data_IF_171528564503
#
_entry.id   IF_171528564503
#
_cell.length_a   1.000
_cell.length_b   1.000
_cell.length_c   1.000
_cell.angle_alpha   90.00
_cell.angle_beta   90.00
_cell.angle_gamma   90.00
#
_symmetry.space_group_name_H-M   'P 1'
#
loop_
_entity.id
_entity.type
_entity.pdbx_description
1 polymer ?
#
# COMPACT_ATOMS: atom_id res chain seq x y z
N UNK A 1 -4.91 -0.19 9.65
CA UNK A 1 -5.60 -0.87 10.62
C UNK A 1 -6.93 -0.55 10.37
N UNK A 2 -8.04 -0.92 10.65
CA UNK A 2 -9.24 -0.45 11.22
C UNK A 2 -9.69 -0.73 12.33
N UNK A 3 -10.08 0.08 13.21
CA UNK A 3 -10.56 0.40 14.52
C UNK A 3 -12.42 -0.46 14.30
N UNK A 4 -12.82 -1.94 14.10
CA UNK A 4 -13.77 -2.04 13.46
C UNK A 4 -14.21 -2.84 15.05
N UNK A 5 -16.05 -1.77 14.43
CA UNK A 5 -17.06 -2.57 15.94
C UNK A 5 -17.12 -4.04 15.50
N UNK A 6 -16.95 -4.92 16.60
CA UNK A 6 -16.71 -6.84 16.66
C UNK A 6 -18.30 -7.30 16.09
N UNK A 7 -19.08 -6.62 16.37
CA UNK A 7 -20.50 -6.57 16.01
C UNK A 7 -20.53 -6.95 14.34
N UNK A 8 -21.51 -8.07 13.58
CA UNK A 8 -20.96 -8.18 12.65
C UNK A 8 -22.65 -7.95 11.84
N UNK A 9 -22.48 -7.40 10.74
CA UNK A 9 -23.88 -6.68 9.96
C UNK A 9 -24.12 -7.53 9.14
N UNK A 10 -25.31 -8.53 9.00
CA UNK A 10 -25.49 -8.91 7.52
C UNK A 10 -25.14 -8.02 6.17
N UNK A 11 -24.81 -8.85 5.19
CA UNK A 11 -24.51 -8.26 3.94
C UNK A 11 -25.71 -7.82 3.53
N UNK A 12 -25.33 -6.84 2.79
CA UNK A 12 -26.61 -6.06 2.10
C UNK A 12 -25.71 -5.14 0.43
N UNK A 13 -26.79 -6.23 -0.55
CA UNK A 13 -26.53 -6.41 -1.69
C UNK A 13 -26.95 -5.53 -2.78
N UNK A 14 -26.67 -4.84 -3.95
CA UNK A 14 -27.45 -4.45 -5.23
C UNK A 14 -27.64 -2.70 -5.11
N UNK A 15 -27.81 -2.35 -4.04
CA UNK A 15 -28.00 -0.86 -3.69
C UNK A 15 -27.51 -0.39 -2.41
N UNK A 16 -26.72 1.00 -2.15
CA UNK A 16 -26.28 1.54 -0.90
C UNK A 16 -27.56 1.68 -0.15
N UNK A 17 -26.57 1.48 1.98
CA UNK A 17 -28.05 1.69 2.35
C UNK A 17 -28.49 3.55 2.11
N UNK A 18 -29.52 3.66 2.62
CA UNK A 18 -30.11 4.98 2.28
C UNK A 18 -29.88 5.54 4.05
N UNK A 19 -29.34 7.00 3.60
CA UNK A 19 -28.76 8.24 4.31
C UNK A 19 -29.32 7.70 5.58
N UNK A 20 -30.76 7.94 5.93
CA UNK A 20 -32.10 7.93 7.17
C UNK A 20 -31.55 6.79 7.78
N UNK A 21 -31.52 5.43 7.18
CA UNK A 21 -30.96 4.16 7.86
C UNK A 21 -29.70 4.11 8.43
N UNK A 22 -28.36 4.43 7.57
CA UNK A 22 -27.10 4.42 8.27
C UNK A 22 -27.18 5.20 9.55
N UNK A 23 -28.11 6.16 9.64
CA UNK A 23 -27.63 7.21 10.70
C UNK A 23 -28.59 6.43 11.71
N UNK A 24 -29.62 5.52 11.25
CA UNK A 24 -29.75 4.99 12.79
C UNK A 24 -29.19 3.84 13.20
N UNK A 25 -28.30 3.61 12.42
CA UNK A 25 -27.56 2.55 13.09
C UNK A 25 -26.47 2.97 13.51
N UNK A 26 -25.74 4.13 12.79
CA UNK A 26 -24.95 4.98 13.99
C UNK A 26 -25.26 5.45 14.75
N UNK A 27 -26.63 5.62 15.29
CA UNK A 27 -26.89 6.17 16.46
C UNK A 27 -27.01 5.33 17.27
N UNK A 28 -27.70 4.46 16.71
CA UNK A 28 -27.69 2.58 18.12
C UNK A 28 -26.56 2.47 18.34
N UNK A 29 -25.46 2.44 17.52
CA UNK A 29 -24.31 1.88 18.19
C UNK A 29 -23.39 3.20 19.05
N UNK A 30 -23.76 4.15 18.71
CA UNK A 30 -23.15 5.25 19.79
C UNK A 30 -24.54 5.45 21.04
N UNK A 31 -25.52 4.60 20.89
CA UNK A 31 -25.87 4.32 22.09
C UNK A 31 -25.49 3.13 22.91
N UNK A 32 -25.11 2.37 22.26
CA UNK A 32 -24.36 1.21 23.23
C UNK A 32 -22.90 1.46 23.76
N UNK A 33 -22.65 2.92 23.66
CA UNK A 33 -20.97 3.09 24.03
C UNK A 33 -19.81 2.67 24.93
N UNK A 34 -20.37 1.79 25.71
CA UNK A 34 -19.39 1.23 26.50
C UNK A 34 -19.49 -0.46 26.40
N UNK A 35 -20.52 -1.06 25.85
CA UNK A 35 -20.56 -2.22 25.41
C UNK A 35 -20.53 -2.66 24.50
N UNK A 36 -19.81 -1.88 23.71
CA UNK A 36 -19.94 -1.81 22.38
C UNK A 36 -17.98 -1.84 22.04
N UNK A 37 -17.76 -3.63 21.71
CA UNK A 37 -16.28 -4.43 21.85
C UNK A 37 -15.78 -3.58 20.25
N UNK A 38 -14.48 -3.12 19.91
CA UNK A 38 -13.93 -2.36 18.86
C UNK A 38 -12.45 -3.58 18.94
N UNK A 39 -12.26 -3.92 17.48
CA UNK A 39 -10.98 -4.79 17.18
C UNK A 39 -10.43 -4.42 16.01
N UNK A 40 -8.64 -3.89 16.46
CA UNK A 40 -7.95 -3.96 15.12
C UNK A 40 -8.34 -4.77 14.00
N UNK A 41 -8.56 -4.01 12.72
CA UNK A 41 -8.64 -5.93 12.03
C UNK A 41 -7.96 -5.08 10.48
N UNK A 42 -7.19 -5.75 10.07
CA UNK A 42 -6.55 -5.98 8.74
C UNK A 42 -8.23 -5.54 8.06
N UNK A 43 -8.43 -4.97 6.61
CA UNK A 43 -9.58 -5.07 6.06
C UNK A 43 -8.88 -5.42 4.54
N UNK A 44 -9.12 -6.69 4.04
CA UNK A 44 -8.92 -6.11 2.30
C UNK A 44 -9.70 -7.11 1.60
N UNK A 45 -10.46 -6.29 0.73
CA UNK A 45 -10.99 -6.52 -0.55
C UNK A 45 -12.73 -7.16 0.15
N UNK A 46 -12.78 -6.26 0.87
CA UNK A 46 -14.44 -6.80 1.05
C UNK A 46 -15.42 -7.32 0.21
N UNK A 47 -15.82 -8.28 0.95
CA UNK A 47 -16.67 -8.72 -0.48
C UNK A 47 -18.35 -7.66 -1.11
N UNK A 48 -18.52 -8.30 -1.81
CA UNK A 48 -20.05 -7.71 -1.79
C UNK A 48 -21.24 -7.54 -1.36
N UNK A 49 -21.46 -6.04 -0.69
CA UNK A 49 -22.77 -5.94 0.35
C UNK A 49 -21.91 -5.79 1.60
N UNK A 50 -20.78 -6.20 2.28
CA UNK A 50 -20.27 -5.69 3.28
C UNK A 50 -20.22 -4.33 4.02
N UNK A 51 -20.80 -4.58 5.32
CA UNK A 51 -21.30 -3.40 5.80
C UNK A 51 -20.09 -3.34 7.12
N UNK A 52 -19.79 -2.93 7.65
CA UNK A 52 -19.46 -2.64 9.15
C UNK A 52 -19.30 -0.86 9.73
N UNK A 53 -19.39 -1.21 10.85
CA UNK A 53 -19.43 0.26 11.68
C UNK A 53 -17.71 0.29 12.27
N UNK A 54 -16.77 1.42 12.15
CA UNK A 54 -15.50 1.35 12.63
C UNK A 54 -15.49 2.96 13.35
N UNK A 55 -14.60 3.02 14.13
CA UNK A 55 -13.71 4.09 14.45
C UNK A 55 -13.03 5.20 14.14
N UNK A 56 -13.20 6.36 13.49
CA UNK A 56 -11.49 7.20 13.28
C UNK A 56 -12.03 8.56 13.67
N UNK A 57 -10.80 9.13 14.30
CA UNK A 57 -10.82 10.38 14.93
C UNK A 57 -11.34 11.47 13.33
N UNK A 58 -11.01 12.43 13.97
CA UNK A 58 -11.45 13.54 12.60
C UNK A 58 -9.89 13.89 12.04
N UNK A 59 -10.03 13.88 11.08
CA UNK A 59 -8.78 14.47 10.17
C UNK A 59 -7.78 13.19 10.09
N UNK A 60 -7.80 12.15 10.32
CA UNK A 60 -7.34 11.05 10.05
C UNK A 60 -7.65 10.07 8.73
N UNK A 61 -6.98 10.23 7.85
CA UNK A 61 -7.16 9.14 6.50
C UNK A 61 -7.25 7.88 6.80
N UNK A 62 -8.60 8.01 6.25
CA UNK A 62 -8.92 6.45 5.95
C UNK A 62 -7.87 4.85 5.63
N UNK A 63 -7.73 4.11 6.52
CA UNK A 63 -7.16 3.18 6.37
C UNK A 63 -7.74 2.81 5.03
N UNK A 64 -6.40 1.59 4.33
CA UNK A 64 -6.61 1.05 3.14
C UNK A 64 -7.39 -0.21 3.31
N UNK A 65 -8.43 -0.46 2.88
CA UNK A 65 -9.64 -1.56 2.34
C UNK A 65 -9.10 -2.36 1.17
N UNK A 66 -7.76 -2.68 0.51
CA UNK A 66 -7.58 -3.31 -0.63
C UNK A 66 -7.97 -2.66 -1.92
N UNK A 67 -8.60 -2.66 -2.01
CA UNK A 67 -9.41 -2.35 -3.29
C UNK A 67 -8.67 -0.68 -3.80
N UNK A 68 -8.24 -0.85 -5.28
CA UNK A 68 -8.14 0.15 -5.98
C UNK A 68 -8.82 1.11 -6.81
N UNK A 69 -8.88 2.54 -6.72
CA UNK A 69 -10.19 3.68 -6.94
C UNK A 69 -9.23 4.63 -8.41
N UNK A 70 -10.46 4.56 -9.40
CA UNK A 70 -10.00 5.17 -10.44
C UNK A 70 -10.69 6.92 -10.57
N UNK A 71 -11.73 6.95 -9.40
CA UNK A 71 -11.91 8.05 -9.02
C UNK A 71 -11.95 9.23 -7.99
N UNK A 72 -12.08 10.23 -7.58
CA UNK A 72 -11.55 10.86 -6.33
C UNK A 72 -13.06 10.51 -5.28
N UNK A 73 -12.79 10.40 -3.75
CA UNK A 73 -13.80 10.69 -2.93
C UNK A 73 -14.68 11.68 -3.37
N UNK A 74 -15.98 11.07 -3.41
CA UNK A 74 -17.17 12.71 -3.59
C UNK A 74 -17.99 12.61 -2.35
N UNK A 75 -18.00 13.53 -1.68
CA UNK A 75 -18.61 13.90 -0.54
C UNK A 75 -19.93 15.11 -0.88
N UNK A 76 -20.99 13.95 -0.03
CA UNK A 76 -22.20 14.96 -0.45
C UNK A 76 -22.69 14.95 1.45
N UNK A 77 -23.52 16.19 1.75
CA UNK A 77 -23.74 16.04 3.29
C UNK A 77 -25.71 16.22 3.06
N UNK A 78 -26.10 16.10 3.79
CA UNK A 78 -27.52 16.11 4.33
C UNK A 78 -27.70 16.19 5.15
N UNK A 79 -29.39 16.65 6.15
CA UNK A 79 -29.80 16.43 7.45
C UNK A 79 -30.75 15.37 7.62
N UNK A 80 -30.42 14.86 8.90
CA UNK A 80 -31.87 13.62 9.09
C UNK A 80 -32.26 14.35 10.81
N UNK A 81 -33.60 14.71 10.49
CA UNK A 81 -33.58 14.98 11.43
C UNK A 81 -32.90 16.30 11.60
N UNK A 82 -32.45 16.77 12.85
CA UNK A 82 -31.65 17.73 13.50
C UNK A 82 -30.02 17.29 13.13
N UNK A 83 -29.77 16.11 12.77
CA UNK A 83 -28.41 15.85 12.89
C UNK A 83 -27.79 15.75 10.96
N UNK A 84 -26.80 16.28 11.25
CA UNK A 84 -25.80 16.08 10.12
C UNK A 84 -25.17 15.27 9.47
N UNK A 85 -25.48 14.59 8.35
CA UNK A 85 -25.09 13.31 8.12
C UNK A 85 -24.02 13.48 6.85
N UNK A 86 -22.75 13.12 6.49
CA UNK A 86 -21.59 13.59 5.54
C UNK A 86 -21.71 12.09 4.79
N UNK A 87 -22.02 12.00 3.66
CA UNK A 87 -22.23 10.87 2.65
C UNK A 87 -20.40 11.07 1.62
N UNK A 88 -19.85 9.97 1.87
CA UNK A 88 -18.65 10.04 0.74
C UNK A 88 -18.33 8.68 -0.51
N UNK A 89 -18.58 9.39 -0.92
CA UNK A 89 -18.76 7.99 -1.90
C UNK A 89 -17.37 7.69 -3.13
N UNK A 90 -17.41 6.30 -3.58
CA UNK A 90 -16.15 6.21 -4.73
C UNK A 90 -16.96 4.71 -5.16
N UNK A 91 -17.36 5.41 -7.05
CA UNK A 91 -18.19 4.30 -7.70
C UNK A 91 -16.90 3.79 -8.47
N UNK A 92 -15.50 3.75 -8.73
CA UNK A 92 -15.08 3.24 -9.61
C UNK A 92 -13.87 2.52 -8.82
N UNK A 93 -14.63 1.40 -8.02
CA UNK A 93 -13.34 0.78 -7.36
C UNK A 93 -12.96 -0.84 -8.51
N UNK A 94 -11.48 -0.97 -8.29
CA UNK A 94 -10.86 -2.58 -9.09
C UNK A 94 -10.06 -3.11 -7.91
N UNK A 95 -9.70 -4.23 -8.07
CA UNK A 95 -8.91 -5.16 -6.98
C UNK A 95 -7.61 -5.33 -7.84
N UNK A 96 -6.48 -5.95 -7.17
CA UNK A 96 -5.26 -6.30 -7.89
C UNK A 96 -5.22 -7.25 -9.14
N UNK A 97 -4.70 -6.54 -10.39
CA UNK A 97 -4.75 -7.37 -11.69
C UNK A 97 -6.65 -7.26 -11.89
N UNK A 98 -6.94 -6.43 -11.97
CA UNK A 98 -8.42 -6.48 -12.29
C UNK A 98 -8.33 -5.53 -13.65
N UNK A 99 -9.33 -5.73 -15.07
CA UNK A 99 -8.96 -5.16 -16.05
C UNK A 99 -10.57 -4.01 -15.82
N UNK A 100 -11.09 -3.95 -15.09
CA UNK A 100 -12.50 -3.67 -14.93
C UNK A 100 -13.14 -3.24 -13.69
N UNK A 101 -13.90 -1.82 -13.71
CA UNK A 101 -13.76 -1.56 -12.52
C UNK A 101 -15.27 -2.23 -12.04
N UNK A 102 -15.24 -2.78 -10.83
CA UNK A 102 -16.69 -3.70 -10.26
C UNK A 102 -17.50 -3.28 -8.84
N UNK A 103 -16.49 -2.52 -7.91
CA UNK A 103 -16.62 -1.93 -6.83
C UNK A 103 -17.25 -0.39 -6.56
N UNK A 104 -18.21 -0.49 -5.66
CA UNK A 104 -18.43 0.63 -4.96
C UNK A 104 -18.18 1.04 -3.46
N UNK A 105 -17.84 1.94 -2.99
CA UNK A 105 -17.89 2.34 -1.73
C UNK A 105 -18.44 3.19 -1.19
N UNK A 106 -19.45 3.55 0.04
CA UNK A 106 -19.92 4.31 0.73
C UNK A 106 -19.76 4.33 2.18
N UNK A 107 -19.23 5.65 2.65
CA UNK A 107 -19.05 5.94 3.96
C UNK A 107 -20.12 7.06 4.39
N UNK A 108 -20.79 6.62 5.31
CA UNK A 108 -21.62 7.40 6.01
C UNK A 108 -20.92 8.09 7.67
N UNK A 109 -20.90 9.18 7.75
CA UNK A 109 -20.45 10.13 9.11
C UNK A 109 -21.48 10.93 9.60
N UNK A 110 -21.79 10.64 10.71
CA UNK A 110 -22.47 11.88 11.47
C UNK A 110 -21.77 12.76 12.02
N UNK A 111 -22.23 14.11 12.02
CA UNK A 111 -21.77 15.21 12.53
C UNK A 111 -21.33 15.08 14.00
N UNK A 112 -20.19 14.92 14.07
CA UNK A 112 -19.77 15.11 16.09
C UNK A 112 -19.62 13.89 16.38
N UNK A 113 -19.55 12.93 15.75
CA UNK A 113 -19.12 11.42 15.87
C UNK A 113 -17.90 10.91 15.49
N UNK A 114 -17.26 10.14 15.85
CA UNK A 114 -15.89 9.60 15.69
C UNK A 114 -16.01 7.68 14.91
N UNK A 115 -17.49 7.72 14.78
CA UNK A 115 -18.12 6.51 14.33
C UNK A 115 -18.47 6.20 13.09
N UNK A 116 -18.15 5.63 12.45
CA UNK A 116 -18.30 5.39 10.52
C UNK A 116 -18.60 4.46 10.37
N UNK A 117 -19.71 4.16 9.22
CA UNK A 117 -20.05 3.41 8.55
C UNK A 117 -19.95 2.63 6.95
N UNK A 118 -19.08 1.74 6.95
CA UNK A 118 -18.61 1.49 5.60
C UNK A 118 -19.68 0.56 4.82
N UNK A 119 -19.86 0.74 3.27
CA UNK A 119 -20.57 -0.19 2.50
C UNK A 119 -19.96 -0.62 1.25
N UNK A 120 -19.45 -1.93 1.24
CA UNK A 120 -19.05 -2.13 -0.35
C UNK A 120 -20.29 -2.57 -0.81
N UNK A 121 -20.77 -1.82 -2.37
CA UNK A 121 -21.77 -2.46 -3.09
C UNK A 121 -21.04 -2.86 -4.37
N UNK A 122 -21.20 -4.45 -5.16
CA UNK A 122 -21.06 -4.99 -6.68
C UNK A 122 -21.96 -3.76 -7.54
N UNK A 123 -20.67 -3.46 -8.53
CA UNK A 123 -21.30 -3.18 -9.77
C UNK A 123 -22.03 -4.14 -10.93
N UNK A 124 -22.87 -4.71 -10.70
CA UNK A 124 -23.23 -5.63 -11.39
C UNK A 124 -24.05 -5.47 -13.13
N UNK A 125 -24.13 -4.15 -13.34
CA UNK A 125 -24.27 -3.67 -14.85
C UNK A 125 -23.00 -3.10 -15.03
N UNK A 126 -22.77 -4.04 -16.30
CA UNK A 126 -21.15 -3.90 -17.17
C UNK A 126 -21.12 -2.47 -17.74
N UNK A 127 -22.65 -1.89 -18.15
CA UNK A 127 -22.82 -0.30 -18.45
C UNK A 127 -21.82 0.62 -17.62
N UNK A 128 -21.99 0.26 -16.10
CA UNK A 128 -21.22 1.16 -15.25
C UNK A 128 -19.67 0.76 -14.57
N UNK A 129 -19.28 -0.02 -15.49
CA UNK A 129 -17.98 -0.42 -14.89
C UNK A 129 -16.97 0.15 -16.22
N UNK A 130 -15.65 0.60 -15.34
CA UNK A 130 -14.72 1.34 -16.35
C UNK A 130 -13.55 0.86 -16.25
N UNK A 131 -12.67 0.63 -17.88
CA UNK A 131 -11.39 -0.06 -18.34
C UNK A 131 -10.21 0.16 -17.34
N UNK A 132 -9.89 -0.26 -16.13
CA UNK A 132 -8.69 -0.12 -15.52
C UNK A 132 -7.30 0.20 -16.49
N UNK A 133 -7.10 1.44 -16.43
CA UNK A 133 -6.12 2.19 -16.84
C UNK A 133 -5.25 3.00 -16.11
N UNK A 134 -3.78 2.23 -15.90
CA UNK A 134 -2.65 2.90 -15.64
C UNK A 134 -2.50 3.91 -14.56
N UNK A 135 -2.57 5.10 -15.78
CA UNK A 135 -2.75 6.26 -15.92
C UNK A 135 -3.78 6.82 -14.84
N UNK A 136 -4.90 6.55 -14.74
CA UNK A 136 -6.14 6.91 -14.18
C UNK A 136 -6.21 6.44 -12.67
N UNK A 137 -5.50 5.46 -12.20
CA UNK A 137 -5.33 5.19 -10.87
C UNK A 137 -4.93 6.12 -9.92
N UNK A 138 -6.04 6.83 -9.03
CA UNK A 138 -6.22 7.58 -7.72
C UNK A 138 -5.70 6.76 -6.41
N UNK A 139 -6.19 5.33 -6.57
CA UNK A 139 -5.50 4.87 -5.31
C UNK A 139 -5.47 3.28 -5.81
N UNK A 140 -4.12 2.88 -5.43
CA UNK A 140 -3.47 1.87 -5.90
C UNK A 140 -4.42 0.49 -5.24
N UNK A 141 -4.86 -0.71 -5.96
CA UNK A 141 -5.12 -1.33 -5.15
C UNK A 141 -4.00 -2.48 -4.65
N UNK A 142 -4.47 -3.08 -3.32
CA UNK A 142 -3.04 -3.82 -2.50
C UNK A 142 -2.38 -5.26 -3.40
N UNK A 143 -1.55 -5.40 -3.19
CA UNK A 143 -0.33 -6.97 -3.91
C UNK A 143 -1.00 -7.25 -2.86
N UNK A 144 -1.74 -8.68 -2.81
CA UNK A 144 -1.84 -9.64 -2.46
C UNK A 144 -0.28 -10.59 -1.33
N UNK A 145 0.62 -9.90 -2.13
CA UNK A 145 2.02 -10.56 -1.50
C UNK A 145 2.09 -9.87 -0.20
N UNK A 146 1.69 -9.06 -0.13
CA UNK A 146 2.00 -7.91 0.99
C UNK A 146 1.17 -8.32 2.36
N UNK A 147 -0.04 -8.98 2.07
CA UNK A 147 -1.09 -9.19 3.10
C UNK A 147 -0.33 -9.70 4.55
N UNK A 148 0.55 -11.00 3.98
CA UNK A 148 1.68 -11.92 4.72
C UNK A 148 1.73 -11.18 5.97
N UNK A 149 2.48 -10.18 5.18
CA UNK A 149 3.24 -9.09 6.54
C UNK A 149 2.56 -8.53 7.40
N UNK A 150 1.03 -8.23 7.20
CA UNK A 150 0.36 -7.17 7.97
C UNK A 150 -0.55 -7.97 8.99
N UNK A 151 -0.53 -9.48 8.57
CA UNK A 151 -1.28 -10.16 9.77
C UNK A 151 -0.80 -10.76 10.42
N UNK A 152 1.06 -10.79 10.12
CA UNK A 152 1.88 -11.55 11.09
C UNK A 152 2.81 -10.95 12.51
N UNK A 153 2.01 -9.97 12.46
CA UNK A 153 2.75 -9.36 13.61
C UNK A 153 1.74 -9.36 14.88
N UNK A 154 2.22 -10.06 15.71
CA UNK A 154 1.66 -10.20 17.28
C UNK A 154 1.21 -8.87 17.33
N UNK A 155 0.12 -8.46 17.98
CA UNK A 155 -0.93 -7.41 18.91
C UNK A 155 0.25 -6.79 20.20
N UNK A 156 0.98 -6.09 19.64
CA UNK A 156 2.16 -5.51 20.50
C UNK A 156 1.08 -4.28 20.87
N UNK A 157 1.15 -4.60 23.02
CA UNK A 157 0.13 -3.51 23.31
C UNK A 157 0.81 -2.36 23.15
N UNK A 158 -0.09 -1.18 22.26
CA UNK A 158 1.02 0.08 22.42
C UNK A 158 0.62 0.53 23.86
N UNK A 159 2.04 0.20 23.98
CA UNK A 159 2.77 1.13 25.25
C UNK A 159 2.22 2.69 24.92
N UNK A 160 1.53 3.51 25.97
CA UNK A 160 1.79 4.84 25.91
C UNK A 160 3.13 5.40 25.93
N UNK A 161 3.37 6.41 24.82
CA UNK A 161 4.48 7.41 24.95
C UNK A 161 4.08 7.94 26.15
N UNK A 162 4.43 7.45 27.33
CA UNK A 162 4.80 8.83 28.57
C UNK A 162 5.71 9.65 28.26
N UNK A 163 5.30 10.53 28.23
CA UNK A 163 6.12 11.78 28.23
C UNK A 163 7.07 11.90 29.46
N UNK A 164 8.04 12.80 28.90
CA UNK A 164 9.77 12.75 30.32
C UNK A 164 10.60 11.97 30.16
N UNK A 165 12.01 12.27 29.55
CA UNK A 165 13.03 12.62 30.56
C UNK A 165 14.13 11.28 30.14
N UNK A 166 15.41 11.74 29.56
CA UNK A 166 16.37 11.24 30.40
C UNK A 166 17.17 9.97 29.61
N UNK A 167 17.35 10.31 28.02
CA UNK A 167 18.58 9.40 27.53
C UNK A 167 19.70 9.97 27.50
N UNK A 168 21.07 8.97 27.89
CA UNK A 168 22.36 9.60 28.20
C UNK A 168 22.94 9.59 27.19
N UNK A 169 23.61 10.83 26.76
CA UNK A 169 24.63 10.80 25.44
C UNK A 169 25.79 10.68 25.56
N UNK A 170 25.78 9.78 24.45
CA UNK A 170 27.09 9.25 23.84
C UNK A 170 28.11 10.26 23.28
N UNK A 171 29.37 10.92 23.05
CA UNK A 171 30.06 11.72 22.90
C UNK A 171 30.28 12.05 20.92
N UNK A 172 30.11 13.09 20.56
CA UNK A 172 30.85 13.54 19.15
C UNK A 172 32.15 14.40 19.33
N UNK A 173 32.95 14.05 18.53
CA UNK A 173 33.99 15.20 19.12
C UNK A 173 33.79 16.18 17.83
N UNK A 174 34.71 17.39 18.41
CA UNK A 174 35.31 18.40 17.46
C UNK A 174 34.56 19.50 17.11
N UNK A 175 33.83 20.42 18.19
CA UNK A 175 34.19 22.11 18.13
C UNK A 175 33.42 22.81 17.20
N UNK A 176 33.38 23.99 17.11
CA UNK A 176 33.43 24.82 18.57
C UNK A 176 32.38 26.30 17.97
N UNK A 177 31.95 26.61 18.92
CA UNK A 177 31.86 28.18 19.22
C UNK A 177 30.70 29.02 18.19
N UNK A 178 29.82 29.72 18.45
CA UNK A 178 29.30 30.79 19.89
C UNK A 178 28.04 31.19 19.66
N UNK A 179 27.28 31.40 20.72
CA UNK A 179 26.30 32.05 21.17
C UNK A 179 25.18 33.44 20.74
N UNK A 180 24.80 34.27 21.23
CA UNK A 180 22.86 33.66 21.31
C UNK A 180 22.34 35.16 20.46
N UNK A 181 20.94 35.18 21.14
CA UNK A 181 19.98 36.22 21.42
C UNK A 181 18.50 36.59 20.56
N UNK A 182 17.91 36.32 21.47
CA UNK A 182 16.39 36.99 21.60
C UNK A 182 14.95 36.69 20.43
N UNK A 183 13.90 35.86 21.00
CA UNK A 183 12.70 36.43 20.79
C UNK A 183 11.88 37.49 20.30
N UNK A 184 10.96 37.28 19.10
CA UNK A 184 9.79 37.33 18.76
C UNK A 184 9.52 38.90 18.31
N UNK A 185 8.05 39.32 17.81
CA UNK A 185 6.90 38.77 17.40
C UNK A 185 6.33 38.82 15.77
N UNK A 186 5.65 38.24 15.55
CA UNK A 186 4.53 38.11 14.58
C UNK A 186 3.97 39.41 13.86
N UNK A 187 3.78 39.45 12.77
CA UNK A 187 3.36 40.59 12.06
C UNK A 187 2.58 40.10 11.19
N UNK A 188 1.44 40.28 11.06
CA UNK A 188 -0.05 40.62 9.69
C UNK A 188 0.49 41.22 9.01
N UNK A 189 0.47 40.79 6.99
CA UNK A 189 -0.06 41.56 6.35
C UNK A 189 -0.06 40.44 4.82
N UNK A 190 -1.56 40.69 4.65
CA UNK A 190 -1.78 39.89 3.19
C UNK A 190 -1.12 40.75 1.92
N UNK A 191 -0.45 40.09 0.93
CA UNK A 191 -0.10 41.10 -0.27
C UNK A 191 -0.16 39.56 -1.53
N UNK A 192 -0.52 39.66 -2.20
CA UNK A 192 -0.52 39.07 -3.70
C UNK A 192 1.05 39.51 -4.23
N UNK A 193 1.43 38.02 -4.52
CA UNK A 193 2.79 38.39 -4.97
C UNK A 193 2.89 37.50 -5.93
N UNK A 194 3.55 37.38 -7.63
CA UNK A 194 3.69 36.76 -8.60
C UNK A 194 5.21 35.79 -7.64
N UNK A 195 5.30 34.70 -8.20
CA UNK A 195 6.24 34.12 -7.73
C UNK A 195 7.89 34.46 -8.63
N UNK A 196 8.54 34.96 -7.91
CA UNK A 196 9.89 35.36 -8.58
C UNK A 196 10.50 34.10 -8.91
N UNK A 197 11.23 33.63 -9.76
CA UNK A 197 12.22 33.02 -10.58
C UNK A 197 13.52 33.05 -9.34
N UNK A 198 13.13 32.28 -8.12
CA UNK A 198 14.55 32.04 -7.20
C UNK A 198 15.35 31.64 -8.07
N UNK A 199 16.26 31.92 -9.60
CA UNK A 199 17.58 31.71 -9.51
C UNK A 199 18.34 31.41 -8.45
N UNK A 200 18.23 30.27 -7.59
CA UNK A 200 19.15 29.76 -6.67
C UNK A 200 20.62 29.04 -7.58
N UNK A 201 21.08 30.78 -7.56
CA UNK A 201 22.47 30.48 -7.52
C UNK A 201 23.47 29.19 -6.51
N UNK A 202 23.51 28.03 -7.00
CA UNK A 202 24.48 27.39 -6.46
C UNK A 202 25.61 26.92 -6.68
N UNK A 203 26.76 27.91 -6.13
CA UNK A 203 27.86 28.00 -6.95
C UNK A 203 28.71 26.94 -6.42
N UNK A 204 28.63 25.79 -7.14
CA UNK A 204 29.41 24.78 -6.72
C UNK A 204 28.42 23.21 -7.63
N UNK A 205 27.49 23.49 -8.43
CA UNK A 205 27.57 22.77 -9.80
C UNK A 205 27.97 23.63 -11.18
N UNK A 206 28.72 23.22 -11.74
CA UNK A 206 28.94 23.45 -13.73
C UNK A 206 27.78 23.32 -14.05
N UNK A 207 28.08 24.24 -15.00
CA UNK A 207 26.88 24.34 -16.60
C UNK A 207 26.51 23.35 -17.18
N UNK A 208 27.98 22.54 -16.69
CA UNK A 208 27.98 21.10 -17.40
C UNK A 208 26.46 20.52 -16.93
N UNK A 209 26.52 19.77 -15.38
CA UNK A 209 25.27 19.76 -14.79
C UNK A 209 23.98 19.70 -15.02
N UNK A 210 23.58 20.92 -15.43
CA UNK A 210 22.63 21.54 -15.90
C UNK A 210 22.09 20.79 -17.19
N UNK A 211 23.52 20.82 -18.31
CA UNK A 211 22.99 20.40 -19.45
C UNK A 211 22.92 18.99 -19.33
N UNK A 212 23.56 18.12 -18.67
CA UNK A 212 23.80 16.63 -18.16
C UNK A 212 22.25 16.71 -17.95
N UNK A 213 21.24 17.33 -17.41
CA UNK A 213 20.07 17.41 -16.62
C UNK A 213 19.52 17.52 -17.86
N UNK A 214 19.37 18.17 -18.54
CA UNK A 214 18.51 18.60 -19.45
C UNK A 214 18.43 17.14 -20.70
N UNK A 215 19.42 17.03 -20.86
CA UNK A 215 19.73 15.51 -21.97
C UNK A 215 19.10 14.70 -21.29
N UNK A 216 19.24 13.91 -19.77
CA UNK A 216 18.47 13.04 -18.92
C UNK A 216 17.31 13.36 -19.47
N UNK A 217 16.65 14.55 -18.90
CA UNK A 217 15.20 14.78 -19.19
C UNK A 217 15.02 14.28 -20.60
N UNK A 218 15.31 14.64 -21.38
CA UNK A 218 15.09 15.05 -23.38
C UNK A 218 14.98 12.94 -23.66
N UNK A 219 16.12 12.39 -23.26
CA UNK A 219 16.13 11.14 -23.15
C UNK A 219 15.33 10.21 -22.29
N UNK A 220 14.76 11.08 -21.40
CA UNK A 220 13.55 10.11 -20.55
C UNK A 220 12.19 10.27 -21.34
N UNK A 221 12.34 11.56 -21.67
CA UNK A 221 11.11 11.84 -22.48
C UNK A 221 11.26 11.02 -24.00
N UNK A 222 11.75 10.85 -24.68
CA UNK A 222 12.14 10.46 -25.91
C UNK A 222 11.72 8.65 -25.62
N UNK A 223 12.46 8.24 -24.45
CA UNK A 223 12.36 6.58 -24.37
C UNK A 223 10.72 6.27 -23.97
N UNK A 224 10.54 7.31 -23.14
CA UNK A 224 8.75 7.09 -22.56
C UNK A 224 8.05 7.05 -24.08
N UNK A 225 8.34 8.16 -24.94
CA UNK A 225 7.61 8.26 -25.61
C UNK A 225 7.13 7.09 -27.00
N UNK A 226 8.26 6.61 -27.29
CA UNK A 226 8.63 5.52 -28.47
C UNK A 226 7.99 4.32 -27.45
N UNK A 227 7.73 4.37 -25.78
CA UNK A 227 7.13 3.31 -25.25
C UNK A 227 5.90 3.47 -25.66
N UNK A 228 5.26 4.64 -25.34
CA UNK A 228 3.85 4.81 -25.58
C UNK A 228 3.59 4.54 -26.82
N UNK A 229 4.18 4.84 -27.91
CA UNK A 229 4.16 4.89 -29.04
C UNK A 229 4.10 3.16 -29.32
N UNK A 230 4.75 2.57 -29.03
CA UNK A 230 4.75 0.47 -29.23
C UNK A 230 3.36 0.54 -28.59
N UNK A 231 2.70 1.13 -27.02
CA UNK A 231 1.81 0.06 -26.69
C UNK A 231 0.66 0.84 -27.15
N UNK A 232 0.79 2.21 -27.43
CA UNK A 232 -0.66 2.62 -28.79
C UNK A 232 -0.53 2.32 -29.82
N UNK A 233 0.40 1.00 -30.66
CA UNK A 233 0.32 1.47 -31.80
C UNK A 233 -1.54 0.56 -32.43
N UNK A 234 -1.48 1.00 -33.02
CA UNK A 234 -2.88 0.22 -33.85
C UNK A 234 -2.77 -1.37 -34.60
N UNK A 235 -1.18 -2.04 -34.09
CA UNK A 235 -0.81 -3.63 -34.49
C UNK A 235 -1.10 -4.01 -33.35
N UNK A 236 -2.40 -5.19 -33.32
CA UNK A 236 -3.23 -5.90 -32.39
C UNK A 236 -1.83 -6.92 -32.17
N UNK A 237 -1.69 -7.30 -30.56
CA UNK A 237 -0.74 -8.34 -29.65
C UNK A 237 -0.77 -9.64 -30.29
N UNK A 238 -1.63 -9.72 -30.93
CA UNK A 238 -2.58 -11.52 -31.58
C UNK A 238 -1.21 -11.34 -32.51
N UNK A 239 -0.85 -10.71 -33.33
CA UNK A 239 0.08 -10.99 -34.47
C UNK A 239 1.61 -10.92 -33.88
N UNK A 240 1.24 -10.53 -33.17
CA UNK A 240 3.70 -10.52 -32.65
C UNK A 240 3.95 -11.56 -32.84
N UNK A 241 4.88 -11.61 -34.03
CA UNK A 241 5.68 -13.07 -34.20
C UNK A 241 7.05 -12.69 -32.94
N UNK A 242 7.20 -13.87 -32.34
CA UNK A 242 8.36 -14.23 -31.18
C UNK A 242 9.77 -13.92 -32.21
N UNK A 243 10.20 -13.29 -32.10
CA UNK A 243 11.81 -12.42 -32.50
C UNK A 243 12.66 -14.10 -32.25
N UNK A 244 12.74 -14.70 -34.01
CA UNK A 244 13.36 -15.89 -33.44
C UNK A 244 14.76 -15.10 -32.69
N UNK A 245 15.08 -15.96 -32.33
CA UNK A 245 15.99 -15.92 -31.23
C UNK A 245 17.42 -16.25 -32.14
N UNK A 246 18.21 -14.86 -32.69
CA UNK A 246 19.25 -15.64 -33.31
C UNK A 246 18.94 -16.33 -34.63
N UNK A 247 20.10 -16.14 -35.48
CA UNK A 247 20.18 -17.42 -36.59
C UNK A 247 21.14 -18.28 -36.39
N UNK A 248 21.20 -18.51 -35.14
CA UNK A 248 22.41 -19.65 -34.31
C UNK A 248 21.74 -20.28 -33.49
N UNK A 249 20.49 -20.84 -32.85
CA UNK A 249 20.07 -21.59 -32.89
C UNK A 249 19.92 -22.88 -33.40
N UNK A 250 21.29 -23.68 -33.60
CA UNK A 250 21.30 -25.09 -34.23
C UNK A 250 20.44 -25.69 -33.12
N UNK A 251 20.17 -26.66 -33.81
CA UNK A 251 19.37 -27.71 -32.97
C UNK A 251 20.63 -28.35 -32.34
N UNK A 252 21.62 -28.50 -32.42
CA UNK A 252 22.98 -28.74 -31.50
C UNK A 252 23.10 -28.34 -30.44
N UNK A 253 22.87 -27.07 -30.47
CA UNK A 253 23.85 -26.05 -29.30
C UNK A 253 22.37 -26.00 -28.22
N UNK A 254 21.19 -26.51 -28.87
CA UNK A 254 19.89 -26.52 -27.47
C UNK A 254 20.14 -27.62 -26.83
N UNK A 255 20.93 -29.00 -27.34
CA UNK A 255 20.93 -30.07 -27.38
C UNK A 255 22.46 -30.09 -25.93
N UNK A 256 23.07 -29.31 -26.66
CA UNK A 256 24.44 -28.62 -25.92
C UNK A 256 24.36 -28.19 -24.35
N UNK A 257 23.07 -27.22 -24.45
CA UNK A 257 23.03 -26.21 -23.03
C UNK A 257 22.21 -27.39 -22.54
N UNK A 258 21.24 -28.30 -22.65
CA UNK A 258 20.34 -29.06 -22.13
C UNK A 258 21.06 -30.43 -21.18
N UNK A 259 22.35 -30.86 -22.04
CA UNK A 259 23.12 -31.82 -21.07
C UNK A 259 24.08 -30.81 -20.60
N UNK A 260 24.39 -29.78 -20.50
CA UNK A 260 25.24 -29.00 -19.56
C UNK A 260 24.64 -28.88 -18.28
N UNK A 261 22.85 -28.18 -18.55
CA UNK A 261 21.99 -28.27 -17.26
C UNK A 261 21.92 -29.66 -16.33
N UNK A 262 21.67 -30.86 -16.97
CA UNK A 262 22.13 -32.16 -16.74
C UNK A 262 23.22 -32.32 -15.95
N UNK A 263 24.20 -31.99 -16.59
CA UNK A 263 25.44 -32.17 -15.78
C UNK A 263 25.37 -31.02 -14.27
N UNK A 264 25.29 -30.21 -14.87
CA UNK A 264 24.82 -29.38 -13.30
C UNK A 264 23.65 -29.60 -12.54
N UNK A 265 22.84 -30.52 -12.78
CA UNK A 265 21.74 -30.91 -11.50
C UNK A 265 22.29 -31.91 -11.15
N UNK A 266 22.87 -32.77 -11.66
CA UNK A 266 23.73 -34.00 -11.26
C UNK A 266 24.83 -33.77 -10.03
N UNK A 267 25.33 -32.65 -10.45
CA UNK A 267 26.41 -32.27 -9.71
C UNK A 267 26.10 -31.58 -8.39
N UNK A 268 24.92 -30.59 -8.26
CA UNK A 268 24.20 -30.03 -7.61
C UNK A 268 23.63 -31.28 -6.40
N UNK A 269 23.02 -32.31 -6.96
CA UNK A 269 22.09 -33.37 -5.92
C UNK A 269 23.25 -34.16 -5.46
N UNK A 270 24.68 -34.59 -5.92
CA UNK A 270 26.03 -35.08 -5.12
C UNK A 270 26.22 -34.08 -4.25
N UNK A 271 26.75 -32.88 -4.50
CA UNK A 271 27.04 -32.20 -3.33
C UNK A 271 25.69 -32.09 -2.47
N UNK A 272 24.50 -31.83 -2.52
CA UNK A 272 23.44 -32.17 -1.74
C UNK A 272 23.86 -33.68 -0.34
N UNK A 273 23.45 -34.51 -1.06
CA UNK A 273 23.77 -35.78 -0.69
C UNK A 273 24.79 -35.67 0.28
N UNK A 274 26.05 -34.85 -0.30
CA UNK A 274 27.71 -35.17 0.69
C UNK A 274 27.66 -34.41 2.27
N UNK A 275 26.83 -33.35 1.82
CA UNK A 275 26.58 -32.18 2.94
C UNK A 275 25.31 -32.89 3.78
N UNK A 276 24.88 -34.07 3.34
CA UNK A 276 23.56 -34.59 4.45
C UNK A 276 24.10 -35.59 5.14
N UNK A 277 25.06 -36.56 4.54
CA UNK A 277 26.26 -37.40 5.17
C UNK A 277 27.12 -36.54 6.18
N UNK A 278 27.47 -35.29 5.63
CA UNK A 278 28.62 -34.30 7.07
C UNK A 278 27.42 -34.37 8.06
N UNK A 279 26.43 -33.37 7.64
CA UNK A 279 25.18 -33.48 8.68
C UNK A 279 24.80 -34.64 9.76
N UNK A 280 24.76 -35.61 9.22
CA UNK A 280 24.34 -36.62 10.13
C UNK A 280 25.45 -37.34 10.67
N UNK A 281 26.97 -37.29 10.30
CA UNK A 281 27.62 -37.57 11.01
C UNK A 281 28.15 -36.53 12.61
N UNK A 282 28.05 -34.99 12.50
CA UNK A 282 28.03 -34.24 12.86
C UNK A 282 27.23 -34.30 14.55
N UNK A 283 25.56 -34.72 14.02
CA UNK A 283 24.83 -34.67 14.70
C UNK A 283 24.56 -36.08 15.69
N UNK A 284 24.96 -37.24 15.04
CA UNK A 284 25.48 -38.85 15.66
C UNK A 284 26.58 -38.60 16.93
N UNK A 285 27.80 -37.40 16.63
CA UNK A 285 28.82 -36.93 17.43
C UNK A 285 28.41 -35.99 18.36
N UNK A 286 27.62 -35.11 18.04
CA UNK A 286 26.82 -34.32 18.89
C UNK A 286 25.75 -34.95 20.09
N UNK A 287 25.45 -36.50 19.49
CA UNK A 287 24.64 -37.12 20.57
C UNK A 287 25.52 -37.79 21.73
N UNK A 288 26.73 -38.47 20.77
CA UNK A 288 27.56 -38.72 21.81
C UNK A 288 28.28 -38.21 23.08
N UNK A 289 28.69 -37.24 22.34
CA UNK A 289 29.56 -35.99 23.55
C UNK A 289 28.06 -35.52 24.72
N UNK A 290 26.91 -35.46 24.43
CA UNK A 290 25.44 -34.99 25.46
C UNK A 290 25.53 -36.35 26.11
N UNK A 291 25.92 -37.89 25.74
CA UNK A 291 25.63 -38.85 26.76
C UNK A 291 26.81 -39.21 27.27
N UNK A 292 27.66 -38.87 27.68
CA UNK A 292 28.73 -38.87 28.60
C UNK A 292 28.56 -38.43 30.08
N UNK A 293 28.40 -39.13 30.90
CA UNK A 293 28.04 -38.47 32.09
C UNK A 293 29.32 -38.11 32.93
N UNK A 294 28.81 -36.72 33.72
CA UNK A 294 30.14 -35.76 34.40
C UNK A 294 30.36 -36.84 35.34
N UNK A 295 31.10 -37.66 35.74
CA UNK A 295 32.09 -38.74 36.57
C UNK A 295 31.99 -37.25 38.04
N UNK A 296 31.59 -37.67 39.01
CA UNK A 296 31.72 -36.54 40.36
C UNK A 296 33.20 -36.69 41.16
#
# INVERSE_FOLDING_TARGET
>A
MFLKLSSNFPPERGAHIPPDRAAAILERCLSFGEQSTFDWVVVDKPIDGSVFVYKLSHGEPLPEDGYGWLDDETAYRTYIGEREVEILSRNQGFGFADQFTYMTRRRYKLAGANLQLLHYVGVSDPAQQMPVHHHLIKAFPRDPKTLTSLTSLPAQPMQAMDTYGNMPRRPSPAEAHRTPVARRPRQKSRQSTQRPVEEDDDPSGDELDSAIGRIIALDRYKRNHEFMDMIFSPHSTMYLVPVKTTPDDTPERIAAMKQQIEAVDRETDALVAKYAEEMAHLRTSATVAAASPVEP
#
